data_IF_107543444528
#
_entry.id   IF_107543444528
#
_cell.length_a   1.000
_cell.length_b   1.000
_cell.length_c   1.000
_cell.angle_alpha   90.00
_cell.angle_beta   90.00
_cell.angle_gamma   90.00
#
_symmetry.space_group_name_H-M   'P 1'
#
loop_
_entity.id
_entity.type
_entity.pdbx_description
1 polymer ?
#
# COMPACT_ATOMS: atom_id res chain seq x y z
N UNK A 1 13.30 -48.33 -80.32
CA UNK A 1 11.55 -48.62 -80.32
C UNK A 1 10.68 -47.97 -81.37
N UNK A 2 10.61 -49.25 -82.03
CA UNK A 2 9.24 -48.80 -83.42
C UNK A 2 8.03 -48.75 -82.60
N UNK A 3 7.45 -46.93 -82.79
CA UNK A 3 6.02 -46.93 -82.70
C UNK A 3 5.12 -47.65 -82.43
N UNK A 4 4.52 -48.21 -81.89
CA UNK A 4 3.48 -48.87 -81.35
C UNK A 4 2.57 -48.25 -81.29
N UNK A 5 2.16 -47.09 -81.58
CA UNK A 5 0.93 -45.59 -81.30
C UNK A 5 -0.12 -46.39 -81.86
N UNK A 6 0.24 -46.65 -83.62
CA UNK A 6 -0.17 -47.03 -84.92
C UNK A 6 -0.99 -48.39 -84.36
N UNK A 7 -1.42 -49.16 -83.53
CA UNK A 7 -2.14 -50.19 -83.40
C UNK A 7 -3.25 -49.72 -82.62
N UNK A 8 -3.77 -48.65 -81.94
CA UNK A 8 -4.94 -48.44 -81.01
C UNK A 8 -5.98 -47.49 -81.78
N UNK A 9 -5.51 -46.92 -82.61
CA UNK A 9 -6.31 -45.73 -83.32
C UNK A 9 -6.92 -46.90 -84.82
N UNK A 10 -7.76 -46.90 -85.04
CA UNK A 10 -8.49 -47.55 -86.33
C UNK A 10 -7.87 -46.73 -88.14
N UNK A 11 -6.85 -46.64 -87.85
CA UNK A 11 -6.02 -45.87 -89.22
C UNK A 11 -6.24 -47.49 -90.38
N UNK A 12 -6.53 -46.89 -91.28
CA UNK A 12 -6.40 -47.83 -92.74
C UNK A 12 -4.74 -48.11 -93.11
N UNK A 13 -4.69 -48.90 -93.58
CA UNK A 13 -3.66 -49.48 -94.09
C UNK A 13 -3.42 -48.40 -94.65
N UNK A 14 -3.88 -47.90 -95.24
CA UNK A 14 -3.20 -46.60 -96.19
C UNK A 14 -2.88 -45.69 -95.89
N UNK A 15 -3.95 -44.97 -94.58
CA UNK A 15 -3.27 -44.16 -93.40
C UNK A 15 -2.30 -44.46 -92.55
N UNK A 16 -2.48 -45.56 -92.22
CA UNK A 16 -0.87 -45.98 -91.63
C UNK A 16 0.70 -46.13 -92.56
N UNK A 17 0.65 -46.01 -93.82
CA UNK A 17 1.07 -45.53 -95.04
C UNK A 17 1.46 -44.10 -95.13
N UNK A 18 0.10 -43.24 -94.82
CA UNK A 18 0.82 -41.85 -95.42
C UNK A 18 1.41 -41.09 -94.12
N UNK A 19 0.67 -41.51 -93.03
CA UNK A 19 1.64 -41.11 -91.53
C UNK A 19 2.63 -41.53 -91.42
N UNK A 20 3.22 -42.65 -91.93
CA UNK A 20 4.66 -43.18 -92.26
C UNK A 20 5.58 -42.48 -93.08
N UNK A 21 4.94 -42.32 -94.00
CA UNK A 21 5.30 -41.24 -95.70
C UNK A 21 5.79 -40.17 -94.87
N UNK A 22 4.89 -39.10 -93.95
CA UNK A 22 4.85 -38.31 -93.06
C UNK A 22 5.73 -38.16 -91.98
N UNK A 23 5.71 -38.82 -90.88
CA UNK A 23 6.94 -39.16 -90.29
C UNK A 23 8.20 -39.56 -90.83
N UNK A 24 8.56 -40.02 -91.93
CA UNK A 24 9.98 -39.86 -93.13
C UNK A 24 9.80 -38.87 -93.94
N UNK A 25 9.22 -37.69 -93.39
CA UNK A 25 9.35 -36.89 -94.66
C UNK A 25 10.28 -35.52 -94.00
N UNK A 26 11.05 -35.06 -95.12
CA UNK A 26 12.05 -34.21 -94.64
C UNK A 26 11.28 -32.56 -94.26
N UNK A 27 10.25 -32.32 -94.41
CA UNK A 27 9.41 -31.64 -94.17
C UNK A 27 9.41 -32.08 -91.97
N UNK A 28 8.87 -32.69 -91.47
CA UNK A 28 8.25 -33.39 -90.18
C UNK A 28 9.59 -33.46 -89.45
N UNK A 29 10.51 -33.67 -90.21
CA UNK A 29 12.38 -33.83 -89.91
C UNK A 29 12.92 -32.20 -89.18
N UNK A 30 12.50 -31.22 -90.16
CA UNK A 30 13.10 -29.89 -90.21
C UNK A 30 11.65 -29.54 -88.61
N UNK A 31 10.97 -29.95 -88.83
CA UNK A 31 10.04 -29.43 -87.47
C UNK A 31 10.32 -29.29 -86.19
N UNK A 32 10.62 -30.99 -86.23
CA UNK A 32 11.06 -31.54 -85.30
C UNK A 32 12.77 -31.41 -84.87
N UNK A 33 13.78 -30.82 -85.44
CA UNK A 33 14.68 -30.18 -85.56
C UNK A 33 14.28 -28.76 -85.26
N UNK A 34 13.87 -28.05 -85.42
CA UNK A 34 13.52 -26.52 -85.03
C UNK A 34 13.29 -26.61 -83.81
N UNK A 35 12.12 -27.16 -83.01
CA UNK A 35 11.66 -27.37 -81.74
C UNK A 35 12.98 -28.02 -81.05
N UNK A 36 13.87 -28.99 -81.05
CA UNK A 36 14.98 -29.76 -80.47
C UNK A 36 15.87 -28.33 -80.38
N UNK A 37 15.94 -27.96 -81.23
CA UNK A 37 16.87 -26.58 -80.92
C UNK A 37 16.27 -25.29 -80.40
N UNK A 38 15.34 -25.38 -80.23
CA UNK A 38 15.04 -23.99 -79.38
C UNK A 38 15.07 -24.97 -77.80
N UNK A 39 14.34 -26.01 -77.52
CA UNK A 39 14.86 -26.75 -76.53
C UNK A 39 16.34 -26.56 -76.09
N UNK A 40 16.92 -26.73 -76.89
CA UNK A 40 18.94 -26.81 -76.65
C UNK A 40 18.88 -25.71 -75.88
N UNK A 41 18.70 -24.55 -76.52
CA UNK A 41 19.16 -23.09 -76.57
C UNK A 41 18.07 -22.34 -75.34
N UNK A 42 16.95 -22.92 -74.68
CA UNK A 42 16.26 -22.64 -73.42
C UNK A 42 17.76 -23.73 -72.59
N UNK A 43 17.67 -24.59 -72.99
CA UNK A 43 18.42 -24.94 -71.49
C UNK A 43 20.01 -24.86 -71.33
N UNK A 44 20.33 -24.17 -72.51
CA UNK A 44 21.77 -23.69 -72.67
C UNK A 44 21.41 -22.51 -71.71
N UNK A 45 20.39 -21.42 -71.79
CA UNK A 45 20.39 -20.26 -71.44
C UNK A 45 19.85 -20.66 -69.83
N UNK A 46 19.23 -21.59 -69.24
CA UNK A 46 18.78 -21.89 -67.76
C UNK A 46 20.03 -22.31 -67.51
N UNK A 47 21.24 -23.06 -67.74
CA UNK A 47 22.31 -23.58 -67.67
C UNK A 47 22.93 -22.25 -67.47
N UNK A 48 23.29 -21.83 -68.14
CA UNK A 48 24.13 -20.25 -67.84
C UNK A 48 23.56 -19.02 -66.44
N UNK A 49 22.13 -19.79 -66.42
CA UNK A 49 21.76 -18.62 -65.29
C UNK A 49 21.65 -19.50 -64.00
N UNK A 50 21.89 -20.51 -63.91
CA UNK A 50 21.85 -21.86 -63.18
C UNK A 50 23.69 -21.42 -62.20
N UNK A 51 24.43 -21.51 -63.25
CA UNK A 51 26.10 -21.28 -63.34
C UNK A 51 26.36 -19.99 -62.56
N UNK A 52 25.42 -18.99 -62.52
CA UNK A 52 25.30 -17.73 -61.92
C UNK A 52 24.99 -17.00 -61.12
N UNK A 53 24.28 -18.15 -60.65
CA UNK A 53 23.44 -18.01 -58.78
C UNK A 53 24.50 -17.46 -57.69
N UNK A 54 25.38 -18.83 -57.76
CA UNK A 54 26.16 -18.54 -56.64
C UNK A 54 27.22 -16.88 -56.66
N UNK A 55 27.45 -16.46 -57.74
CA UNK A 55 28.31 -15.65 -58.36
C UNK A 55 27.11 -14.34 -57.77
N UNK A 56 26.06 -14.44 -58.30
CA UNK A 56 24.82 -13.69 -57.59
C UNK A 56 24.60 -13.02 -56.17
N UNK A 57 24.20 -14.41 -55.62
CA UNK A 57 24.26 -14.63 -54.30
C UNK A 57 24.39 -14.83 -52.86
N UNK A 58 25.90 -15.65 -53.41
CA UNK A 58 27.00 -15.68 -52.31
C UNK A 58 27.35 -14.58 -51.69
N UNK A 59 27.63 -13.33 -52.15
CA UNK A 59 28.38 -12.00 -51.42
C UNK A 59 27.31 -11.61 -51.01
N UNK A 60 25.79 -11.66 -51.28
CA UNK A 60 24.97 -11.02 -50.63
C UNK A 60 24.60 -11.79 -48.88
N UNK A 61 24.72 -13.11 -49.13
CA UNK A 61 24.26 -14.06 -48.31
C UNK A 61 25.64 -14.19 -47.36
N UNK A 62 26.95 -13.91 -47.28
CA UNK A 62 27.82 -13.68 -46.56
C UNK A 62 27.99 -12.84 -45.88
N UNK A 63 27.32 -11.42 -46.91
CA UNK A 63 27.17 -9.93 -46.06
C UNK A 63 26.23 -10.10 -45.03
N UNK A 64 25.12 -10.99 -45.03
CA UNK A 64 24.11 -10.69 -44.46
C UNK A 64 24.24 -11.86 -42.86
N UNK A 65 25.13 -12.83 -43.17
CA UNK A 65 25.35 -13.69 -42.10
C UNK A 65 26.93 -13.50 -41.35
N UNK A 66 28.03 -12.33 -41.73
CA UNK A 66 28.57 -11.32 -41.19
C UNK A 66 27.34 -10.14 -40.52
N UNK A 67 26.41 -9.91 -40.92
CA UNK A 67 25.75 -8.83 -40.10
C UNK A 67 25.09 -9.55 -38.87
N UNK A 68 24.34 -10.63 -39.24
CA UNK A 68 23.73 -11.29 -38.39
C UNK A 68 24.55 -12.25 -36.92
N UNK A 69 26.05 -12.23 -37.66
CA UNK A 69 26.86 -12.79 -36.01
C UNK A 69 26.84 -11.34 -35.46
N UNK A 70 27.65 -10.28 -36.17
CA UNK A 70 27.53 -9.10 -35.29
C UNK A 70 26.25 -8.46 -34.20
N UNK A 71 25.53 -8.57 -35.33
CA UNK A 71 24.16 -8.83 -34.05
C UNK A 71 23.86 -9.55 -33.36
N UNK A 72 24.32 -10.38 -33.46
CA UNK A 72 23.78 -11.46 -32.31
C UNK A 72 24.73 -11.52 -31.37
N UNK A 73 26.28 -11.02 -31.07
CA UNK A 73 27.52 -10.73 -30.67
C UNK A 73 26.89 -9.18 -29.50
N UNK A 74 26.22 -7.99 -30.21
CA UNK A 74 25.88 -7.20 -29.69
C UNK A 74 24.45 -7.54 -28.80
N UNK A 75 23.77 -8.13 -28.95
CA UNK A 75 22.45 -8.65 -28.21
C UNK A 75 23.06 -9.37 -26.83
N UNK A 76 24.19 -10.17 -27.20
CA UNK A 76 24.67 -10.91 -26.05
C UNK A 76 25.35 -9.90 -25.17
N UNK A 77 26.18 -9.01 -25.32
CA UNK A 77 26.80 -7.98 -24.52
C UNK A 77 25.69 -7.13 -23.73
N UNK A 78 24.90 -6.59 -24.57
CA UNK A 78 23.74 -6.15 -24.32
C UNK A 78 22.44 -6.69 -22.90
N UNK A 79 22.53 -8.04 -23.39
CA UNK A 79 22.11 -8.99 -22.15
C UNK A 79 22.81 -9.06 -21.03
N UNK A 80 23.96 -9.23 -20.96
CA UNK A 80 25.24 -8.80 -20.20
C UNK A 80 24.78 -7.65 -18.95
N UNK A 81 24.85 -6.66 -19.87
CA UNK A 81 24.72 -5.58 -19.22
C UNK A 81 24.06 -5.31 -18.38
N UNK A 82 22.50 -5.95 -19.12
CA UNK A 82 21.13 -5.54 -18.72
C UNK A 82 21.23 -6.64 -17.39
N UNK A 83 21.90 -7.84 -17.52
CA UNK A 83 21.71 -9.15 -15.92
C UNK A 83 22.70 -8.07 -15.36
N UNK A 84 23.97 -7.45 -15.33
CA UNK A 84 24.43 -6.70 -14.06
C UNK A 84 23.90 -5.53 -13.30
N UNK A 85 23.31 -4.75 -14.53
CA UNK A 85 22.79 -3.81 -13.75
C UNK A 85 21.64 -4.27 -12.98
N UNK A 86 21.00 -4.96 -13.15
CA UNK A 86 19.88 -5.28 -12.65
C UNK A 86 20.46 -5.90 -10.97
N UNK A 87 21.46 -6.89 -11.14
CA UNK A 87 22.15 -7.16 -10.25
C UNK A 87 22.20 -5.97 -9.15
N UNK A 88 23.13 -5.22 -9.74
CA UNK A 88 23.24 -3.75 -8.95
C UNK A 88 22.48 -2.94 -8.41
N UNK A 89 21.07 -3.37 -9.24
CA UNK A 89 19.78 -2.27 -8.76
C UNK A 89 19.37 -3.38 -7.32
N UNK A 90 18.84 -4.12 -7.77
CA UNK A 90 18.63 -5.35 -6.47
C UNK A 90 19.77 -5.31 -5.00
N UNK A 91 21.20 -5.04 -5.34
CA UNK A 91 22.02 -4.90 -3.89
C UNK A 91 21.92 -3.47 -3.69
N UNK A 92 21.62 -2.45 -4.35
CA UNK A 92 21.65 -0.78 -4.19
C UNK A 92 20.35 -1.31 -3.08
N UNK A 93 18.64 -1.56 -3.98
CA UNK A 93 17.94 -1.79 -3.00
C UNK A 93 18.17 -2.41 -1.65
N UNK A 94 18.53 -3.58 -1.83
CA UNK A 94 18.97 -4.53 -0.27
C UNK A 94 19.98 -3.69 0.66
N UNK A 95 20.86 -2.74 0.21
CA UNK A 95 21.52 -1.64 0.96
C UNK A 95 21.03 -0.21 1.72
N UNK A 96 20.04 -0.19 0.49
CA UNK A 96 18.85 0.79 1.56
C UNK A 96 17.98 -0.09 2.54
N UNK A 97 17.74 -1.07 2.13
CA UNK A 97 16.67 -1.69 2.90
C UNK A 97 17.12 -2.20 4.32
N UNK A 98 18.42 -2.31 4.33
CA UNK A 98 19.55 -2.97 5.67
C UNK A 98 20.00 -1.31 6.58
N UNK A 99 20.09 -0.88 5.83
CA UNK A 99 20.31 0.82 6.52
C UNK A 99 19.62 1.51 7.04
N UNK A 100 18.31 1.58 6.50
CA UNK A 100 16.66 1.77 7.14
C UNK A 100 16.68 0.95 8.27
N UNK A 101 16.45 -0.22 8.31
CA UNK A 101 16.20 -1.15 9.33
C UNK A 101 17.53 -0.97 10.60
N UNK A 102 18.47 -0.70 10.36
CA UNK A 102 19.45 -0.71 10.83
C UNK A 102 19.29 0.72 11.98
N UNK A 103 18.82 2.16 10.85
CA UNK A 103 18.61 3.21 11.48
C UNK A 103 16.99 3.14 12.59
N UNK A 104 15.94 2.14 11.96
CA UNK A 104 15.15 2.11 12.73
C UNK A 104 15.39 1.39 14.27
N UNK A 105 15.91 0.53 14.21
CA UNK A 105 16.82 -0.44 15.47
C UNK A 105 17.18 0.52 16.66
N UNK A 106 18.27 1.27 15.92
CA UNK A 106 18.79 2.31 16.67
C UNK A 106 18.11 3.20 17.09
N UNK A 107 16.80 4.13 16.63
CA UNK A 107 15.91 4.59 16.86
C UNK A 107 15.37 4.34 17.84
N UNK A 108 14.75 2.78 18.05
CA UNK A 108 13.95 2.25 19.17
C UNK A 108 14.78 2.03 20.37
N UNK A 109 16.01 1.56 20.08
CA UNK A 109 16.99 1.27 21.14
C UNK A 109 17.40 2.59 21.88
N UNK A 110 17.37 3.84 21.53
CA UNK A 110 17.96 4.67 22.01
C UNK A 110 16.65 5.58 22.73
N UNK A 111 14.99 5.63 22.03
CA UNK A 111 13.82 6.19 22.83
C UNK A 111 13.69 5.18 24.15
N UNK A 112 14.05 3.65 23.81
CA UNK A 112 14.01 3.29 25.20
C UNK A 112 15.16 3.26 26.33
N UNK A 113 16.63 3.49 25.78
CA UNK A 113 16.86 3.94 26.57
C UNK A 113 16.78 5.15 27.77
N UNK A 114 16.63 5.95 26.70
CA UNK A 114 16.01 7.30 27.01
C UNK A 114 14.48 7.30 28.00
N UNK A 115 13.81 6.54 27.95
CA UNK A 115 12.21 6.40 28.24
C UNK A 115 12.80 5.51 29.59
N UNK A 116 13.76 4.45 29.77
CA UNK A 116 13.97 3.74 31.21
C UNK A 116 15.16 4.50 32.06
N UNK A 117 15.82 5.57 31.44
CA UNK A 117 16.36 6.52 32.28
C UNK A 117 15.48 7.69 32.69
N UNK A 118 14.22 8.12 32.31
CA UNK A 118 13.28 9.16 32.68
C UNK A 118 12.90 8.99 34.24
N UNK A 119 12.38 10.08 34.38
CA UNK A 119 11.56 10.34 35.81
C UNK A 119 10.53 9.86 35.72
N UNK A 120 10.10 8.69 36.83
CA UNK A 120 9.29 7.72 36.73
C UNK A 120 7.90 8.33 37.09
N UNK A 121 7.67 9.86 37.74
CA UNK A 121 6.47 10.67 38.07
C UNK A 121 5.94 10.90 36.73
N UNK A 122 6.83 11.19 35.55
CA UNK A 122 5.84 11.37 34.10
C UNK A 122 4.90 10.34 33.57
N UNK A 123 5.35 8.75 34.36
CA UNK A 123 4.70 7.68 33.83
C UNK A 123 3.03 7.85 35.29
N UNK A 124 3.14 8.08 36.20
CA UNK A 124 2.09 8.66 37.06
C UNK A 124 1.41 9.39 37.04
N UNK A 125 2.06 9.99 36.68
CA UNK A 125 0.95 11.48 36.31
C UNK A 125 0.76 11.45 35.25
N UNK A 126 0.89 10.62 33.85
CA UNK A 126 0.32 10.01 32.90
C UNK A 126 -0.93 9.23 32.98
N UNK A 127 -0.35 8.03 33.82
CA UNK A 127 -1.89 7.21 34.09
C UNK A 127 -3.10 7.74 34.79
N UNK A 128 -2.80 9.20 35.40
CA UNK A 128 -4.04 9.93 36.06
C UNK A 128 -4.34 11.06 34.92
N UNK A 129 -3.70 11.43 34.19
CA UNK A 129 -4.61 12.14 33.13
C UNK A 129 -5.04 11.55 32.12
N UNK A 130 -4.69 9.87 31.77
CA UNK A 130 -5.54 8.89 31.15
C UNK A 130 -6.59 8.52 31.65
N UNK A 131 -6.84 8.61 32.91
CA UNK A 131 -7.99 8.71 34.23
C UNK A 131 -8.74 9.11 33.68
N UNK A 132 -8.29 10.50 33.85
CA UNK A 132 -8.98 11.50 33.96
C UNK A 132 -9.92 11.60 32.68
N UNK A 133 -8.89 11.33 31.33
CA UNK A 133 -9.49 11.35 30.34
C UNK A 133 -10.98 10.67 30.09
N UNK A 134 -10.70 8.95 30.47
CA UNK A 134 -11.98 8.40 30.56
C UNK A 134 -13.00 8.91 31.10
N UNK A 135 -12.81 9.31 32.82
CA UNK A 135 -14.16 9.64 33.20
C UNK A 135 -14.30 11.18 32.10
N UNK A 136 -13.63 12.26 32.12
CA UNK A 136 -14.25 13.01 31.10
C UNK A 136 -15.23 13.03 29.90
N UNK A 137 -14.59 11.74 29.22
CA UNK A 137 -15.35 11.29 27.88
C UNK A 137 -17.22 10.94 28.46
N UNK A 138 -17.68 10.45 29.65
CA UNK A 138 -18.39 9.75 29.77
C UNK A 138 -19.51 10.88 30.49
N UNK A 139 -19.05 12.52 30.82
CA UNK A 139 -19.39 13.40 31.62
C UNK A 139 -20.21 13.96 30.55
N UNK A 140 -20.46 13.47 29.13
CA UNK A 140 -20.93 14.22 27.75
C UNK A 140 -22.52 14.10 28.25
N UNK A 141 -23.90 15.23 28.10
CA UNK A 141 -25.08 14.84 28.69
C UNK A 141 -25.95 15.64 27.83
N UNK A 142 -27.24 15.53 27.18
CA UNK A 142 -27.76 16.05 26.37
C UNK A 142 -29.43 16.12 27.22
N UNK A 143 -29.80 17.48 27.54
CA UNK A 143 -30.66 17.24 28.40
C UNK A 143 -31.68 18.39 27.82
N UNK A 144 -33.10 17.72 27.57
CA UNK A 144 -34.42 18.54 27.42
C UNK A 144 -35.02 19.18 28.71
N UNK A 145 -35.22 20.50 28.56
CA UNK A 145 -36.07 21.42 29.24
C UNK A 145 -36.77 21.71 28.46
N UNK A 146 -38.08 21.18 29.24
CA UNK A 146 -39.29 21.84 28.97
C UNK A 146 -39.98 23.29 29.32
N UNK A 147 -40.06 24.14 28.27
CA UNK A 147 -40.47 25.21 28.82
C UNK A 147 -42.46 25.10 28.82
N UNK A 148 -43.11 26.01 29.83
CA UNK A 148 -44.23 26.04 29.43
C UNK A 148 -44.71 27.78 29.68
N UNK A 149 -44.66 28.21 27.66
CA UNK A 149 -45.20 29.81 27.75
C UNK A 149 -46.60 30.01 28.49
N UNK A 150 -46.55 31.13 29.62
CA UNK A 150 -47.75 31.80 30.39
C UNK A 150 -49.03 31.84 28.91
N UNK A 151 -48.42 31.09 27.69
CA UNK A 151 -49.83 31.39 26.53
C UNK A 151 -50.27 29.38 26.43
N UNK A 152 -49.87 29.06 26.99
CA UNK A 152 -49.93 27.72 27.60
C UNK A 152 -49.23 26.79 26.26
N UNK A 153 -48.16 27.35 25.34
CA UNK A 153 -47.46 26.50 24.76
C UNK A 153 -46.12 25.91 25.22
N UNK A 154 -46.23 24.97 24.74
CA UNK A 154 -45.01 24.26 24.87
C UNK A 154 -43.95 24.22 24.14
N UNK A 155 -42.51 24.61 25.15
CA UNK A 155 -41.56 24.59 23.97
C UNK A 155 -40.30 23.28 24.88
N UNK A 156 -39.73 22.64 24.21
CA UNK A 156 -38.32 21.79 24.36
C UNK A 156 -37.30 22.41 24.11
N UNK A 157 -36.33 23.31 24.48
CA UNK A 157 -34.98 23.91 24.39
C UNK A 157 -34.04 21.93 24.67
N UNK A 158 -33.13 22.05 24.30
CA UNK A 158 -32.26 20.79 24.08
C UNK A 158 -30.60 22.02 24.58
N UNK A 159 -30.24 21.38 26.00
CA UNK A 159 -29.17 22.52 26.71
C UNK A 159 -28.26 20.73 26.55
N UNK A 160 -27.06 20.94 26.19
CA UNK A 160 -25.57 20.39 25.89
C UNK A 160 -24.71 20.77 26.40
N UNK A 161 -24.14 19.97 27.26
CA UNK A 161 -22.26 20.01 27.91
C UNK A 161 -21.23 19.69 27.10
N UNK A 162 -21.46 19.01 25.90
CA UNK A 162 -20.61 18.64 24.79
C UNK A 162 -19.61 19.05 24.57
N UNK A 163 -19.23 20.55 24.40
CA UNK A 163 -18.48 21.46 23.83
C UNK A 163 -17.71 21.50 25.63
N UNK A 164 -17.92 21.63 26.58
CA UNK A 164 -17.33 21.78 27.72
C UNK A 164 -16.16 20.40 27.96
N UNK A 165 -16.65 19.58 27.71
CA UNK A 165 -16.19 18.14 27.79
C UNK A 165 -15.45 17.89 26.51
N UNK A 166 -15.54 18.73 25.26
CA UNK A 166 -14.66 18.35 24.65
C UNK A 166 -13.38 18.92 24.68
N UNK A 167 -13.68 20.48 25.25
CA UNK A 167 -12.38 21.27 25.57
C UNK A 167 -11.74 20.60 26.34
N UNK A 168 -12.18 20.23 27.44
CA UNK A 168 -11.55 19.05 28.84
C UNK A 168 -10.64 17.96 28.12
N UNK A 169 -11.29 17.34 27.17
CA UNK A 169 -10.51 15.99 26.35
C UNK A 169 -9.42 16.43 25.92
N UNK A 170 -9.45 17.79 25.35
CA UNK A 170 -8.78 18.61 24.09
C UNK A 170 -7.27 18.84 25.26
N UNK A 171 -7.51 19.32 26.50
CA UNK A 171 -6.43 19.33 27.13
C UNK A 171 -5.79 18.42 28.20
N UNK A 172 -6.49 17.68 28.00
CA UNK A 172 -5.93 16.21 28.87
C UNK A 172 -5.43 15.30 27.32
N UNK A 173 -5.54 15.90 26.07
CA UNK A 173 -4.55 15.20 25.26
C UNK A 173 -3.18 15.73 25.04
N UNK A 174 -3.62 17.08 25.12
CA UNK A 174 -2.57 17.82 25.16
C UNK A 174 -1.68 17.92 25.88
N UNK A 175 -1.84 17.62 27.44
CA UNK A 175 -1.57 17.43 28.31
C UNK A 175 -0.38 16.09 28.45
N UNK A 176 -0.98 15.06 27.90
CA UNK A 176 -0.76 13.98 27.68
C UNK A 176 0.33 13.61 26.57
N UNK A 177 -0.11 14.41 25.30
CA UNK A 177 1.42 14.66 24.88
C UNK A 177 2.43 15.34 24.77
N UNK A 178 2.18 16.38 25.75
CA UNK A 178 3.92 16.92 26.34
C UNK A 178 4.42 16.22 27.33
N UNK A 179 3.47 15.52 27.56
CA UNK A 179 4.26 14.12 29.21
C UNK A 179 4.90 13.35 27.92
N UNK A 180 4.42 12.98 27.33
CA UNK A 180 5.23 12.02 25.94
C UNK A 180 6.29 12.83 25.81
N UNK A 181 6.79 13.52 25.40
CA UNK A 181 7.70 14.42 24.65
C UNK A 181 8.32 14.72 25.60
N UNK A 182 8.49 14.94 26.80
CA UNK A 182 9.21 15.14 27.81
C UNK A 182 10.12 14.32 28.29
N UNK A 183 9.47 12.29 28.25
CA UNK A 183 9.89 11.48 28.50
C UNK A 183 10.92 11.42 27.55
N UNK A 184 11.59 11.86 27.16
CA UNK A 184 12.52 12.42 25.67
C UNK A 184 13.58 12.86 26.01
N UNK A 185 13.36 14.02 26.85
CA UNK A 185 13.90 15.17 27.13
C UNK A 185 15.01 14.90 28.21
N UNK A 186 16.25 15.53 28.01
CA UNK A 186 17.04 15.38 29.37
C UNK A 186 16.94 16.23 30.45
N UNK A 187 15.68 16.20 31.35
CA UNK A 187 14.87 17.21 31.79
C UNK A 187 15.68 16.73 33.40
N UNK A 188 15.92 17.59 34.47
CA UNK A 188 16.40 17.34 35.76
C UNK A 188 15.20 17.02 36.48
N UNK A 189 14.92 16.63 37.58
CA UNK A 189 14.11 16.19 38.64
C UNK A 189 13.13 17.52 39.49
N UNK A 190 13.71 18.72 38.84
CA UNK A 190 13.24 20.38 39.20
C UNK A 190 12.57 20.76 38.48
N UNK A 191 12.88 20.33 37.29
CA UNK A 191 12.12 20.86 35.36
C UNK A 191 10.72 20.09 35.09
N UNK A 192 11.25 19.13 35.71
CA UNK A 192 10.07 17.98 35.72
C UNK A 192 8.96 18.24 36.49
N UNK A 193 9.39 18.74 38.00
CA UNK A 193 8.31 19.53 38.89
C UNK A 193 7.90 20.47 38.21
N UNK A 194 8.52 21.46 37.56
CA UNK A 194 7.97 22.62 37.43
C UNK A 194 7.10 22.37 36.08
N UNK A 195 7.27 21.84 35.34
CA UNK A 195 5.99 21.19 34.13
C UNK A 195 4.86 20.57 34.75
N UNK A 196 5.20 20.01 35.60
CA UNK A 196 4.29 19.05 36.38
C UNK A 196 3.10 19.61 36.70
N UNK A 197 3.69 20.76 37.92
CA UNK A 197 3.15 21.64 38.57
C UNK A 197 1.90 22.99 37.72
N UNK A 198 2.90 22.97 36.62
CA UNK A 198 2.16 24.34 35.46
C UNK A 198 0.53 23.46 34.65
N UNK A 199 1.26 22.33 34.52
CA UNK A 199 -0.15 21.31 33.66
C UNK A 199 -1.09 20.76 35.33
N UNK A 200 -0.40 20.77 35.88
CA UNK A 200 -1.24 20.43 37.30
C UNK A 200 -2.63 21.90 37.70
N UNK A 201 -2.41 23.26 37.31
CA UNK A 201 -2.47 24.28 37.60
C UNK A 201 -3.56 24.84 36.17
N UNK A 202 -3.01 24.43 35.02
CA UNK A 202 -3.68 24.70 33.71
C UNK A 202 -4.95 23.44 33.41
N UNK A 203 -4.66 22.00 34.57
CA UNK A 203 -5.52 21.36 34.29
C UNK A 203 -6.66 21.46 35.43
N UNK A 204 -5.97 21.92 36.61
CA UNK A 204 -7.48 21.89 37.62
C UNK A 204 -8.87 22.75 37.46
N UNK A 205 -8.78 23.94 36.85
CA UNK A 205 -9.90 24.52 36.55
C UNK A 205 -11.01 23.88 35.91
N UNK A 206 -10.83 23.25 34.72
CA UNK A 206 -11.21 22.28 34.19
C UNK A 206 -11.79 20.78 34.30
N UNK A 207 -11.02 20.28 35.16
CA UNK A 207 -11.62 18.82 36.26
C UNK A 207 -11.83 18.81 37.25
N UNK A 208 -12.05 19.99 37.91
CA UNK A 208 -12.88 20.89 39.10
C UNK A 208 -13.96 20.88 38.60
N UNK A 209 -14.53 21.44 37.70
CA UNK A 209 -15.75 21.58 36.57
C UNK A 209 -16.51 20.38 36.70
N UNK A 210 -15.89 19.26 35.98
CA UNK A 210 -16.42 18.26 36.42
C UNK A 210 -15.92 17.27 37.42
N UNK A 211 -15.90 17.64 38.50
CA UNK A 211 -15.69 16.78 39.58
C UNK A 211 -14.48 15.70 39.59
N UNK A 212 -13.54 15.83 38.84
CA UNK A 212 -12.72 14.74 38.17
C UNK A 212 -11.21 15.24 39.39
N UNK A 213 -10.67 14.28 39.61
CA UNK A 213 -9.53 13.98 40.38
C UNK A 213 -8.49 14.77 39.33
N UNK A 214 -7.71 15.70 39.90
CA UNK A 214 -6.90 16.27 39.40
C UNK A 214 -5.27 15.88 39.80
N UNK A 215 -4.47 15.36 38.77
CA UNK A 215 -3.12 15.13 39.45
C UNK A 215 -1.97 16.11 40.01
N UNK A 216 -1.80 15.85 40.98
CA UNK A 216 -0.76 16.95 41.21
C UNK A 216 0.39 16.65 42.00
N UNK A 217 1.84 17.05 42.73
CA UNK A 217 2.45 16.57 43.24
C UNK A 217 2.22 16.99 44.81
N UNK A 218 2.55 15.65 45.56
CA UNK A 218 2.90 15.91 46.90
C UNK A 218 3.91 16.85 47.53
N UNK A 219 3.91 17.13 48.84
CA UNK A 219 5.23 17.64 49.46
C UNK A 219 6.63 16.84 49.72
N UNK A 220 6.34 15.52 49.10
CA UNK A 220 7.45 14.80 48.94
C UNK A 220 7.88 14.45 47.38
N UNK A 221 7.21 15.49 46.01
CA UNK A 221 7.24 15.11 44.94
C UNK A 221 7.08 14.24 44.62
N UNK A 222 6.17 13.23 45.00
CA UNK A 222 5.26 12.11 44.27
C UNK A 222 4.05 12.47 43.86
N UNK A 223 3.27 11.76 42.45
CA UNK A 223 2.33 11.95 41.96
C UNK A 223 0.95 11.86 42.72
N UNK A 224 -0.05 12.45 43.71
CA UNK A 224 -1.14 12.35 43.76
C UNK A 224 -2.14 12.98 43.15
N UNK A 225 -3.26 12.14 43.76
CA UNK A 225 -4.91 12.84 43.50
C UNK A 225 -5.55 13.16 44.85
N UNK A 226 -5.90 14.16 45.23
CA UNK A 226 -6.49 15.00 46.49
C UNK A 226 -7.81 14.38 46.85
N UNK A 227 -8.36 13.59 45.77
CA UNK A 227 -10.05 13.59 45.73
C UNK A 227 -10.37 11.79 46.07
N UNK A 228 -11.33 11.34 46.44
CA UNK A 228 -11.87 10.66 46.28
C UNK A 228 -13.24 10.26 45.42
N UNK A 229 -13.43 9.69 44.37
CA UNK A 229 -14.63 9.96 43.42
C UNK A 229 -15.93 10.16 44.04
N UNK A 230 -15.98 11.08 43.44
CA UNK A 230 -17.61 12.13 43.40
C UNK A 230 -18.56 11.02 42.76
N UNK A 231 -19.42 10.90 42.64
CA UNK A 231 -20.94 10.20 42.18
C UNK A 231 -20.99 11.46 41.44
N UNK A 232 -21.55 10.28 39.95
CA UNK A 232 -21.79 11.48 38.73
C UNK A 232 -22.75 12.19 38.76
N UNK A 233 -23.99 11.72 39.60
CA UNK A 233 -25.11 12.55 39.97
C UNK A 233 -24.70 14.32 40.19
N UNK A 234 -24.20 13.97 41.41
CA UNK A 234 -23.48 14.90 42.53
C UNK A 234 -22.88 16.02 41.58
N UNK A 235 -22.16 15.70 40.51
CA UNK A 235 -21.43 16.71 39.50
C UNK A 235 -22.34 17.10 38.38
N UNK A 236 -23.24 15.92 38.27
CA UNK A 236 -24.17 16.78 36.93
C UNK A 236 -25.15 17.85 37.52
N UNK A 237 -25.68 17.60 39.28
CA UNK A 237 -26.73 18.63 39.91
C UNK A 237 -25.26 20.11 40.05
N UNK A 238 -24.57 19.89 40.60
CA UNK A 238 -23.52 20.92 40.69
C UNK A 238 -23.14 21.93 39.47
N UNK A 239 -23.46 21.17 38.52
CA UNK A 239 -23.21 22.02 36.83
C UNK A 239 -24.32 22.38 36.37
N UNK A 240 -25.43 22.46 36.98
CA UNK A 240 -26.53 22.59 36.88
C UNK A 240 -27.52 21.68 35.27
N UNK A 241 -27.22 20.90 35.25
CA UNK A 241 -27.32 19.51 34.63
C UNK A 241 -28.10 18.86 34.53
N UNK A 242 -28.24 18.06 36.29
CA UNK A 242 -29.44 17.70 35.95
C UNK A 242 -30.20 18.00 37.70
N UNK A 243 -31.40 17.88 37.80
CA UNK A 243 -32.09 18.30 38.78
C UNK A 243 -32.39 17.02 39.70
N UNK A 244 -32.97 17.01 40.73
CA UNK A 244 -33.54 16.24 41.62
C UNK A 244 -34.23 14.61 41.62
N UNK A 245 -35.03 15.29 41.00
CA UNK A 245 -35.55 14.82 40.01
C UNK A 245 -35.04 13.41 38.52
N UNK A 246 -33.77 13.83 38.22
CA UNK A 246 -33.39 13.29 37.03
C UNK A 246 -32.55 12.34 37.85
N UNK A 247 -32.10 11.55 38.81
CA UNK A 247 -31.30 10.78 39.72
C UNK A 247 -32.27 9.82 39.44
N UNK A 248 -32.06 8.84 39.37
CA UNK A 248 -32.48 7.20 39.56
C UNK A 248 -32.23 7.34 41.35
N UNK A 249 -33.48 6.59 41.62
CA UNK A 249 -33.56 5.62 42.99
C UNK A 249 -32.32 4.90 44.16
N UNK A 250 -31.52 5.69 44.73
CA UNK A 250 -30.74 4.71 44.98
C UNK A 250 -31.47 2.92 45.13
N UNK A 251 -30.83 2.49 44.78
CA UNK A 251 -31.01 0.79 44.62
C UNK A 251 -30.55 -0.06 45.82
N UNK A 252 -31.46 -0.30 47.15
CA UNK A 252 -30.97 -0.71 48.34
C UNK A 252 -30.10 -1.84 48.50
N UNK A 253 -29.91 -2.57 47.00
CA UNK A 253 -29.38 -3.97 46.75
C UNK A 253 -27.81 -3.75 46.73
N UNK A 254 -27.27 -2.54 46.08
CA UNK A 254 -25.67 -1.84 45.82
C UNK A 254 -24.99 -1.59 46.67
N UNK A 255 -25.45 -1.10 48.08
CA UNK A 255 -24.83 -0.94 49.18
C UNK A 255 -24.42 -2.08 50.41
N UNK A 256 -25.09 -3.21 49.84
CA UNK A 256 -24.75 -4.52 50.91
C UNK A 256 -23.65 -4.81 49.87
N UNK A 257 -23.33 -4.66 48.94
CA UNK A 257 -22.19 -5.40 47.62
C UNK A 257 -21.28 -4.15 48.05
N UNK A 258 -21.22 -2.95 48.43
CA UNK A 258 -20.19 -2.44 48.62
C UNK A 258 -19.60 -2.35 50.23
N UNK A 259 -20.47 -2.56 50.97
CA UNK A 259 -19.88 -2.93 52.29
C UNK A 259 -19.15 -4.13 52.68
N UNK A 260 -19.19 -5.23 52.07
CA UNK A 260 -18.39 -6.39 51.76
C UNK A 260 -16.86 -6.01 51.17
N UNK A 261 -16.72 -5.36 50.29
CA UNK A 261 -15.63 -5.27 49.32
C UNK A 261 -14.79 -4.22 50.20
N UNK A 262 -15.08 -3.49 51.02
CA UNK A 262 -14.04 -2.49 52.44
C UNK A 262 -13.70 -3.04 53.41
N UNK A 263 -13.93 -4.09 53.49
CA UNK A 263 -13.46 -5.30 54.63
C UNK A 263 -12.81 -6.73 54.08
N UNK A 264 -11.94 -6.32 53.11
CA UNK A 264 -10.50 -7.34 52.83
C UNK A 264 -9.37 -6.52 52.86
#
# INVERSE_FOLDING_TARGET
MRLNLFNQAKFTAEDEKKVRDLLSSPELEKILDRVEQSHIEERVSLRKQLDSIDKRHDPAINDAAAARLDAGRKLDAARAQFEAAKEAEKNATQAVDVLERGKQAEDYNLRKQLIETRDTRLDDFRLHVDNAWQQARHMGSITAVKHKSWTGHESIEYVSNTDKVNACMALLTDARADIEAMTLLPLTRAEVSERLTAWTHKLEPSLDAFGIACPRLDEKGEVTTHRPPRKLHEVLQDNGVAEKADIPPEHPKLERARSKIINV
#
